data_IF_963049789084
#
_entry.id   IF_963049789084
#
_cell.length_a   1.000
_cell.length_b   1.000
_cell.length_c   1.000
_cell.angle_alpha   90.00
_cell.angle_beta   90.00
_cell.angle_gamma   90.00
#
_symmetry.space_group_name_H-M   'P 1'
#
loop_
_entity.id
_entity.type
_entity.pdbx_description
1 polymer ?
#
# COMPACT_ATOMS: atom_id res chain seq x y z
N UNK A 1 -29.02 43.22 7.41
CA UNK A 1 -28.33 42.76 8.30
C UNK A 1 -27.63 42.07 7.28
N UNK A 2 -26.32 41.87 7.60
CA UNK A 2 -24.99 41.78 6.64
C UNK A 2 -24.94 40.41 7.60
N UNK A 3 -24.46 39.71 6.91
CA UNK A 3 -24.28 38.20 7.09
C UNK A 3 -23.24 38.18 7.35
N UNK A 4 -21.99 37.86 8.50
CA UNK A 4 -20.61 37.95 8.15
C UNK A 4 -20.37 36.64 7.44
N UNK A 5 -19.03 36.84 6.12
CA UNK A 5 -19.19 35.96 5.34
C UNK A 5 -18.61 34.22 6.30
N UNK A 6 -18.63 33.27 5.73
CA UNK A 6 -18.81 32.10 6.48
C UNK A 6 -17.11 32.02 6.26
N UNK A 7 -16.16 31.58 7.32
CA UNK A 7 -14.56 31.13 6.83
C UNK A 7 -14.18 30.32 5.95
N UNK A 8 -15.76 29.35 5.63
CA UNK A 8 -15.47 28.74 3.98
C UNK A 8 -15.50 29.43 3.07
N UNK A 9 -16.18 30.26 2.56
CA UNK A 9 -16.37 31.82 1.85
C UNK A 9 -15.15 32.11 2.09
N UNK A 10 -14.81 32.69 2.97
CA UNK A 10 -13.08 33.67 2.79
C UNK A 10 -12.15 32.44 2.39
N UNK A 11 -11.68 31.72 2.60
CA UNK A 11 -10.97 30.76 2.05
C UNK A 11 -11.07 30.01 0.43
N UNK A 12 -12.31 30.52 0.20
CA UNK A 12 -12.78 30.30 -1.22
C UNK A 12 -12.45 31.53 -2.16
N UNK A 13 -12.44 32.31 -0.92
CA UNK A 13 -11.93 33.75 -1.93
C UNK A 13 -10.45 33.85 -2.09
N UNK A 14 -9.55 33.00 -1.16
CA UNK A 14 -8.45 33.19 -0.75
C UNK A 14 -7.54 32.14 -1.83
N UNK A 15 -8.64 31.31 -2.07
CA UNK A 15 -8.11 29.84 -3.20
C UNK A 15 -8.28 30.39 -4.84
N UNK A 16 -9.28 31.41 -4.94
CA UNK A 16 -9.48 31.36 -6.20
C UNK A 16 -8.11 33.15 -6.72
N UNK A 17 -7.60 33.84 -5.70
CA UNK A 17 -6.81 34.42 -5.37
C UNK A 17 -4.91 33.76 -5.81
N UNK A 18 -5.17 32.53 -5.18
CA UNK A 18 -4.01 31.54 -5.17
C UNK A 18 -4.04 30.10 -4.79
N UNK A 19 -4.20 30.17 -6.45
CA UNK A 19 -4.93 28.31 -6.89
C UNK A 19 -4.00 27.66 -6.46
N UNK A 20 -2.79 27.87 -6.35
CA UNK A 20 -1.29 26.83 -6.16
C UNK A 20 -1.45 26.76 -4.57
N UNK A 21 -2.11 27.99 -3.49
CA UNK A 21 -1.36 27.95 -2.70
C UNK A 21 -2.51 26.25 -1.47
N UNK A 22 -1.62 25.42 -1.14
CA UNK A 22 -2.12 24.03 -0.77
C UNK A 22 -2.05 24.28 0.56
N UNK A 23 -1.85 25.49 1.63
CA UNK A 23 -2.26 26.40 2.60
C UNK A 23 -3.32 26.24 2.59
N UNK A 24 -4.59 27.16 1.62
CA UNK A 24 -5.64 27.18 1.49
C UNK A 24 -6.68 25.67 1.14
N UNK A 25 -5.68 25.45 0.78
CA UNK A 25 -6.45 23.89 0.19
C UNK A 25 -6.78 23.01 1.36
N UNK A 26 -5.80 22.89 2.35
CA UNK A 26 -5.63 22.24 3.63
C UNK A 26 -6.64 23.06 4.82
N UNK A 27 -6.53 24.29 4.63
CA UNK A 27 -7.83 25.35 5.76
C UNK A 27 -9.07 25.11 4.85
N UNK A 28 -9.69 24.77 3.44
CA UNK A 28 -10.64 23.94 2.84
C UNK A 28 -10.91 22.59 3.82
N UNK A 29 -10.31 22.03 3.63
CA UNK A 29 -10.58 20.28 3.92
C UNK A 29 -10.48 20.72 5.37
N UNK A 30 -9.87 21.37 6.56
CA UNK A 30 -9.92 20.86 7.89
C UNK A 30 -11.61 21.90 8.34
N UNK A 31 -11.54 23.02 7.45
CA UNK A 31 -12.84 23.74 7.47
C UNK A 31 -14.38 22.82 7.56
N UNK A 32 -14.01 22.37 6.46
CA UNK A 32 -15.71 21.61 6.16
C UNK A 32 -15.23 20.01 6.95
N UNK A 33 -14.36 19.75 7.87
CA UNK A 33 -14.32 18.84 8.70
C UNK A 33 -14.75 18.84 10.23
N UNK A 34 -14.75 20.64 10.13
CA UNK A 34 -14.95 21.36 11.64
C UNK A 34 -17.16 21.15 11.22
N UNK A 35 -17.05 21.46 10.19
CA UNK A 35 -18.93 21.47 10.10
C UNK A 35 -19.25 20.14 9.70
N UNK A 36 -18.90 19.12 10.05
CA UNK A 36 -19.05 17.49 9.73
C UNK A 36 -19.56 17.70 8.21
N UNK A 37 -19.71 18.67 7.21
CA UNK A 37 -20.14 18.31 6.10
C UNK A 37 -19.42 18.32 5.40
N UNK A 38 -19.70 16.69 4.46
CA UNK A 38 -18.25 16.41 3.04
C UNK A 38 -18.49 17.54 2.11
N UNK A 39 -17.13 18.24 1.79
CA UNK A 39 -17.17 18.29 0.31
C UNK A 39 -17.85 17.60 -0.50
N UNK A 40 -19.01 18.04 -1.40
CA UNK A 40 -19.61 17.44 -2.13
C UNK A 40 -19.04 16.62 -2.78
N UNK A 41 -18.29 16.55 -3.94
CA UNK A 41 -17.34 16.56 -4.90
C UNK A 41 -15.78 15.99 -5.19
N UNK A 42 -15.12 16.45 -3.33
CA UNK A 42 -13.73 15.89 -3.14
C UNK A 42 -12.58 17.25 -4.57
N UNK A 43 -13.53 17.96 -4.91
CA UNK A 43 -13.25 18.56 -6.56
C UNK A 43 -11.95 19.35 -6.02
N UNK A 44 -11.77 19.77 -5.15
CA UNK A 44 -10.58 20.71 -4.54
C UNK A 44 -8.96 19.43 -4.31
N UNK A 45 -9.52 18.43 -4.01
CA UNK A 45 -8.12 17.55 -4.48
C UNK A 45 -7.91 17.20 -5.56
N UNK A 46 -8.82 17.02 -5.97
CA UNK A 46 -8.76 16.25 -7.91
C UNK A 46 -8.16 17.26 -8.97
N UNK A 47 -8.39 18.42 -8.90
CA UNK A 47 -7.88 19.86 -9.30
C UNK A 47 -6.67 19.71 -8.87
N UNK A 48 -6.36 19.75 -7.82
CA UNK A 48 -4.64 19.62 -7.54
C UNK A 48 -3.91 18.76 -7.56
N UNK A 49 -5.02 17.38 -8.14
CA UNK A 49 -3.53 16.43 -8.60
C UNK A 49 -3.53 16.74 -9.94
N UNK A 50 -4.41 16.94 -10.79
CA UNK A 50 -4.29 17.43 -12.06
C UNK A 50 -3.68 17.95 -12.89
N UNK A 51 -3.41 19.51 -11.87
CA UNK A 51 -2.63 20.52 -12.05
C UNK A 51 -0.82 20.65 -12.08
N UNK A 52 -0.75 19.56 -11.14
CA UNK A 52 0.40 18.59 -10.63
C UNK A 52 0.95 17.66 -11.60
N UNK A 53 0.36 16.91 -11.88
CA UNK A 53 0.56 15.68 -13.51
C UNK A 53 0.95 16.89 -14.75
N UNK A 54 0.68 17.96 -15.35
CA UNK A 54 0.92 18.37 -16.22
C UNK A 54 2.17 20.11 -15.86
N UNK A 55 2.47 19.66 -14.69
CA UNK A 55 3.60 20.77 -14.65
C UNK A 55 4.94 19.49 -14.65
N UNK A 56 4.78 18.78 -14.05
CA UNK A 56 5.73 18.04 -13.83
C UNK A 56 6.48 17.36 -15.56
N UNK A 57 5.69 17.29 -16.45
CA UNK A 57 6.17 17.14 -17.77
C UNK A 57 6.50 18.01 -18.83
N UNK A 58 6.92 19.78 -18.12
CA UNK A 58 7.22 20.67 -18.73
C UNK A 58 8.49 21.13 -18.23
N UNK A 59 9.05 20.62 -17.12
CA UNK A 59 9.95 21.10 -16.14
C UNK A 59 11.08 20.21 -15.98
N UNK A 60 12.29 19.55 -17.38
CA UNK A 60 12.99 19.21 -16.66
C UNK A 60 14.56 20.15 -18.03
N UNK A 61 14.59 20.83 -17.16
CA UNK A 61 15.90 21.98 -17.42
C UNK A 61 16.01 23.31 -16.56
N UNK A 62 16.84 22.90 -15.92
CA UNK A 62 17.13 24.47 -15.11
C UNK A 62 18.07 24.18 -13.76
N UNK A 63 19.60 24.28 -13.87
CA UNK A 63 20.60 24.02 -13.09
C UNK A 63 19.96 25.62 -12.23
N UNK A 64 19.96 25.61 -11.11
CA UNK A 64 20.48 27.13 -10.13
C UNK A 64 20.37 26.60 -9.02
N UNK A 65 21.72 27.32 -8.52
CA UNK A 65 22.95 26.99 -7.18
C UNK A 65 21.87 28.16 -6.19
N UNK A 66 21.57 28.16 -5.06
CA UNK A 66 21.54 28.50 -4.55
C UNK A 66 22.58 29.07 -3.39
N UNK A 67 22.86 30.47 -2.59
CA UNK A 67 23.90 30.90 -1.95
C UNK A 67 23.57 29.72 -0.54
N UNK A 68 24.57 29.72 0.32
CA UNK A 68 24.57 28.65 1.21
C UNK A 68 24.91 29.82 2.76
N UNK A 69 23.35 30.10 2.92
CA UNK A 69 23.36 30.70 4.72
C UNK A 69 23.57 29.58 5.90
N UNK A 70 24.32 30.02 6.67
CA UNK A 70 24.95 30.06 8.23
C UNK A 70 23.93 29.58 8.73
N UNK A 71 23.42 28.68 9.23
CA UNK A 71 22.58 27.96 9.92
C UNK A 71 23.47 27.85 11.33
N UNK A 72 23.21 28.14 12.89
CA UNK A 72 23.60 28.01 13.84
C UNK A 72 23.56 26.71 14.49
N UNK A 73 24.59 26.20 15.40
CA UNK A 73 24.61 24.71 15.92
C UNK A 73 23.49 24.44 17.06
N UNK A 74 22.87 23.47 16.95
CA UNK A 74 22.00 22.83 18.39
C UNK A 74 23.03 22.70 19.83
N UNK A 75 22.56 23.15 20.85
CA UNK A 75 23.27 22.73 22.13
C UNK A 75 23.43 21.57 21.89
N UNK A 76 23.99 20.48 22.53
CA UNK A 76 24.10 18.66 22.44
C UNK A 76 23.19 18.94 24.18
N UNK A 77 22.49 18.54 24.41
CA UNK A 77 21.72 17.71 25.56
C UNK A 77 22.15 16.22 25.67
N UNK A 78 23.38 16.21 26.47
CA UNK A 78 23.52 14.37 26.63
C UNK A 78 23.04 14.54 27.91
N UNK A 79 21.69 13.23 27.67
CA UNK A 79 21.39 12.50 29.07
C UNK A 79 21.46 11.16 28.48
N UNK A 80 21.90 10.11 29.18
CA UNK A 80 22.33 8.66 28.75
C UNK A 80 21.01 7.88 29.02
N UNK A 81 20.90 6.93 28.06
CA UNK A 81 19.67 5.94 27.87
C UNK A 81 19.89 4.93 29.71
N UNK A 82 18.96 4.92 30.42
CA UNK A 82 18.96 4.01 31.51
C UNK A 82 17.88 2.89 30.65
N UNK A 83 18.13 1.73 30.78
CA UNK A 83 17.19 0.45 30.89
C UNK A 83 16.22 0.31 32.07
N UNK A 84 16.09 1.04 33.01
CA UNK A 84 15.47 0.65 33.97
C UNK A 84 13.87 1.17 34.47
N UNK A 85 13.74 1.59 33.16
CA UNK A 85 12.18 2.54 33.51
C UNK A 85 11.10 2.08 33.64
N UNK A 86 11.03 0.31 33.79
CA UNK A 86 9.32 -0.07 32.97
C UNK A 86 8.66 -0.26 34.61
N UNK A 87 9.88 -0.51 36.07
CA UNK A 87 9.77 -1.26 37.05
C UNK A 87 8.97 0.49 37.71
N UNK A 88 9.57 1.75 37.36
CA UNK A 88 9.39 2.94 38.20
C UNK A 88 7.98 3.17 37.70
N UNK A 89 7.58 3.23 36.12
CA UNK A 89 6.51 3.93 35.45
C UNK A 89 5.10 3.36 36.41
N UNK A 90 5.08 2.35 36.75
CA UNK A 90 3.96 1.90 37.69
C UNK A 90 3.84 2.46 38.66
N UNK A 91 4.90 2.84 39.78
CA UNK A 91 4.92 3.22 40.59
C UNK A 91 4.86 4.89 40.34
N UNK A 92 5.56 5.76 39.75
CA UNK A 92 4.69 6.92 39.31
C UNK A 92 3.65 7.05 39.03
N UNK A 93 3.12 6.24 38.22
CA UNK A 93 1.65 6.30 37.60
C UNK A 93 0.77 6.20 38.98
N UNK A 94 1.22 5.25 39.99
CA UNK A 94 0.34 5.12 41.18
C UNK A 94 0.34 6.67 42.36
N UNK A 95 1.38 6.86 42.07
CA UNK A 95 2.00 8.12 42.34
C UNK A 95 1.12 9.79 42.13
N UNK A 96 1.14 9.38 40.80
CA UNK A 96 0.46 10.37 39.95
C UNK A 96 -1.22 10.17 40.32
N UNK A 97 -1.70 9.27 40.28
CA UNK A 97 -3.38 9.13 40.53
C UNK A 97 -3.61 9.74 42.42
N UNK A 98 -2.56 9.14 43.10
CA UNK A 98 -3.03 9.63 44.46
C UNK A 98 -2.69 11.06 44.46
N UNK A 99 -1.79 11.76 43.66
CA UNK A 99 -1.51 13.23 43.69
C UNK A 99 -2.80 14.02 42.99
N UNK A 100 -3.17 13.53 42.18
CA UNK A 100 -4.58 13.64 41.05
C UNK A 100 -6.16 13.60 42.60
N UNK A 101 -5.57 12.62 43.28
CA UNK A 101 -6.57 12.97 44.37
C UNK A 101 -6.82 13.63 44.89
N UNK A 102 -5.48 13.52 45.60
CA UNK A 102 -5.38 14.73 46.68
C UNK A 102 -5.37 16.25 45.99
N UNK A 103 -4.94 16.78 45.07
CA UNK A 103 -5.06 17.63 44.47
C UNK A 103 -6.72 17.81 44.01
N UNK A 104 -7.37 17.23 43.87
CA UNK A 104 -9.23 16.92 43.54
C UNK A 104 -9.68 17.66 44.70
N UNK A 105 -9.31 16.85 46.12
CA UNK A 105 -9.39 16.93 47.49
C UNK A 105 -9.68 18.61 47.91
N UNK A 106 -8.39 18.79 47.44
CA UNK A 106 -8.19 20.27 47.87
C UNK A 106 -8.64 21.20 47.42
N UNK A 107 -8.42 21.41 45.98
CA UNK A 107 -9.15 22.47 45.09
C UNK A 107 -11.09 22.01 45.76
N UNK A 108 -11.31 21.30 45.69
CA UNK A 108 -13.29 20.84 46.21
C UNK A 108 -13.10 21.41 47.60
N UNK A 109 -12.01 21.24 48.17
CA UNK A 109 -12.56 22.14 49.72
C UNK A 109 -12.35 23.23 49.34
N UNK A 110 -11.18 24.30 48.68
CA UNK A 110 -11.05 25.56 47.97
C UNK A 110 -12.21 26.01 47.96
N UNK A 111 -12.98 25.57 46.58
CA UNK A 111 -13.79 26.59 45.85
C UNK A 111 -15.04 26.28 46.99
N UNK A 112 -15.42 25.45 47.87
CA UNK A 112 -15.93 25.33 48.82
C UNK A 112 -16.49 26.86 50.25
N UNK A 113 -15.11 26.93 50.27
CA UNK A 113 -14.83 27.82 50.77
C UNK A 113 -14.57 29.31 50.54
N UNK A 114 -14.57 29.28 49.31
CA UNK A 114 -14.22 30.80 48.52
C UNK A 114 -16.06 30.99 47.70
N UNK A 115 -16.83 30.36 47.85
CA UNK A 115 -17.63 30.36 47.27
C UNK A 115 -17.59 30.29 45.66
N UNK A 116 -16.71 29.82 45.28
CA UNK A 116 -16.42 29.92 43.67
C UNK A 116 -17.16 28.27 43.03
N UNK A 117 -17.87 27.91 43.65
CA UNK A 117 -18.92 27.22 42.84
C UNK A 117 -19.28 27.16 42.06
N UNK A 118 -19.13 26.97 40.61
CA UNK A 118 -19.46 27.40 39.08
C UNK A 118 -18.27 27.80 38.19
N UNK A 119 -17.10 28.12 39.08
CA UNK A 119 -16.41 28.81 37.79
C UNK A 119 -15.68 27.20 36.59
N UNK A 120 -16.50 27.16 35.65
CA UNK A 120 -16.15 26.48 34.60
C UNK A 120 -15.00 25.60 34.86
N UNK A 121 -14.13 26.66 34.86
CA UNK A 121 -12.09 25.90 34.61
C UNK A 121 -11.91 25.54 36.21
N UNK A 122 -12.57 25.38 37.03
CA UNK A 122 -12.28 24.62 38.29
C UNK A 122 -12.85 23.60 38.33
N UNK A 123 -14.44 23.29 37.58
CA UNK A 123 -14.64 22.35 37.16
C UNK A 123 -14.19 21.47 36.08
N UNK A 124 -13.96 21.97 35.21
CA UNK A 124 -13.06 21.01 34.22
C UNK A 124 -11.81 20.54 34.79
N UNK A 125 -11.10 21.37 36.10
CA UNK A 125 -9.75 21.13 36.47
C UNK A 125 -10.23 19.65 37.34
N UNK A 126 -11.15 20.19 38.40
CA UNK A 126 -11.74 18.68 39.19
C UNK A 126 -12.15 17.74 38.35
N UNK A 127 -12.58 17.48 37.15
CA UNK A 127 -12.96 16.33 36.26
C UNK A 127 -11.97 15.71 35.47
N UNK A 128 -10.84 16.38 35.11
CA UNK A 128 -9.63 15.71 35.12
C UNK A 128 -8.53 15.27 35.82
N UNK A 129 -9.16 15.94 36.80
CA UNK A 129 -7.87 15.47 38.02
C UNK A 129 -8.83 13.68 38.64
N UNK A 130 -10.13 13.61 38.66
CA UNK A 130 -10.58 12.46 38.78
C UNK A 130 -10.67 11.91 37.70
N UNK A 131 -10.76 12.02 36.63
CA UNK A 131 -10.28 11.12 35.58
C UNK A 131 -8.87 10.58 35.61
N UNK A 132 -7.75 11.39 36.17
CA UNK A 132 -5.95 11.11 36.28
C UNK A 132 -6.47 10.32 38.02
N UNK A 133 -7.36 10.64 38.50
CA UNK A 133 -7.30 9.51 40.01
C UNK A 133 -7.64 8.38 39.41
N UNK A 134 -8.58 7.91 38.79
CA UNK A 134 -9.33 7.03 38.54
C UNK A 134 -8.32 5.69 37.47
N UNK A 135 -7.46 6.41 37.03
CA UNK A 135 -6.58 5.89 35.87
C UNK A 135 -7.10 6.41 34.53
N UNK A 136 -7.68 6.98 34.26
CA UNK A 136 -8.59 7.20 33.31
C UNK A 136 -8.11 8.47 32.21
N UNK A 137 -6.62 8.35 32.04
CA UNK A 137 -5.73 9.89 31.93
C UNK A 137 -6.03 9.93 30.68
N UNK A 138 -6.35 9.28 29.81
CA UNK A 138 -6.66 9.69 28.42
C UNK A 138 -7.90 10.24 28.37
N UNK A 139 -8.61 10.78 29.06
CA UNK A 139 -9.71 11.39 29.26
C UNK A 139 -9.81 12.52 29.39
N UNK A 140 -8.51 12.41 30.83
CA UNK A 140 -8.22 13.90 31.22
C UNK A 140 -6.95 15.25 30.38
N UNK A 141 -6.12 14.14 29.75
CA UNK A 141 -5.51 14.48 28.98
C UNK A 141 -5.72 14.35 27.43
N UNK A 142 -6.48 15.76 26.44
CA UNK A 142 -6.84 15.53 24.94
C UNK A 142 -5.58 15.07 24.58
N UNK A 143 -5.78 14.08 23.33
CA UNK A 143 -4.36 13.74 23.13
C UNK A 143 -4.17 14.41 21.78
N UNK A 144 -2.93 14.66 21.63
CA UNK A 144 -2.42 15.81 20.79
C UNK A 144 -2.98 15.43 19.78
N UNK A 145 -3.77 16.32 18.50
CA UNK A 145 -3.78 16.90 17.18
C UNK A 145 -2.56 16.27 16.50
N UNK A 146 -2.69 15.04 15.39
CA UNK A 146 -2.05 14.71 14.78
C UNK A 146 -0.94 15.92 13.98
N UNK A 147 0.91 16.12 13.92
CA UNK A 147 1.17 17.45 12.94
C UNK A 147 0.64 17.29 11.63
N UNK A 148 0.48 18.56 11.13
CA UNK A 148 0.65 18.78 9.26
C UNK A 148 0.81 17.97 9.09
N UNK A 149 0.51 17.21 7.74
CA UNK A 149 1.07 16.49 6.97
C UNK A 149 2.44 16.52 6.38
N UNK A 150 2.83 18.00 5.53
CA UNK A 150 3.77 18.48 5.61
C UNK A 150 4.69 18.86 6.50
N UNK A 151 4.55 18.53 7.82
CA UNK A 151 5.99 18.39 9.10
C UNK A 151 5.92 17.45 8.91
N UNK A 152 4.95 16.47 9.10
CA UNK A 152 5.51 14.82 8.92
C UNK A 152 5.76 14.56 7.90
N UNK A 153 5.78 15.09 6.66
CA UNK A 153 6.55 15.04 5.66
C UNK A 153 8.02 15.27 5.73
N UNK A 154 7.79 16.33 5.81
CA UNK A 154 9.43 16.83 6.13
C UNK A 154 10.28 16.32 6.78
N UNK A 155 9.72 15.83 8.14
CA UNK A 155 10.52 15.23 9.51
C UNK A 155 10.75 13.40 8.59
N UNK A 156 9.92 12.94 8.14
CA UNK A 156 10.09 11.52 7.32
C UNK A 156 11.42 11.88 6.15
N UNK A 157 11.19 12.57 4.99
CA UNK A 157 11.97 13.23 4.21
C UNK A 157 13.60 13.29 4.80
N UNK A 158 13.43 13.93 5.69
CA UNK A 158 14.86 14.01 6.79
C UNK A 158 15.51 13.10 7.41
N UNK A 159 14.44 11.94 7.38
CA UNK A 159 14.75 10.42 8.00
C UNK A 159 14.37 9.42 7.31
N UNK A 160 14.92 9.38 6.43
CA UNK A 160 14.63 8.37 5.37
C UNK A 160 15.20 6.83 5.32
N UNK A 161 16.45 6.52 6.32
CA UNK A 161 16.37 5.68 7.43
C UNK A 161 15.16 5.04 8.38
N UNK A 162 14.53 5.71 8.54
CA UNK A 162 13.21 5.39 9.45
C UNK A 162 11.54 5.90 8.47
N UNK A 163 11.68 6.06 7.72
CA UNK A 163 10.27 6.37 6.91
C UNK A 163 9.58 6.00 7.16
N UNK A 164 9.78 4.38 7.35
CA UNK A 164 8.72 3.32 7.47
C UNK A 164 8.10 3.54 8.89
N UNK A 165 9.12 3.56 9.96
CA UNK A 165 8.57 3.83 11.41
C UNK A 165 7.92 4.85 11.99
N UNK A 166 8.52 5.97 11.04
CA UNK A 166 7.73 7.54 11.60
C UNK A 166 6.43 7.41 10.77
N UNK A 167 6.69 6.72 9.21
CA UNK A 167 4.99 6.71 8.88
C UNK A 167 3.91 6.13 9.95
N UNK A 168 3.90 4.70 10.14
CA UNK A 168 3.30 4.00 11.03
C UNK A 168 3.37 4.82 12.13
N UNK A 169 4.19 5.93 12.50
CA UNK A 169 3.76 6.62 13.95
C UNK A 169 2.96 7.70 14.22
N UNK A 170 2.66 8.34 12.44
CA UNK A 170 2.16 9.36 11.86
C UNK A 170 0.29 8.82 11.79
N UNK A 171 0.32 7.70 11.33
CA UNK A 171 -1.18 6.86 11.23
C UNK A 171 -1.61 6.53 12.25
N UNK A 172 -0.78 5.96 13.42
CA UNK A 172 -1.59 5.59 14.72
C UNK A 172 -1.80 6.62 15.69
N UNK A 173 -0.88 8.08 15.68
CA UNK A 173 -1.45 9.24 15.98
C UNK A 173 -2.53 9.66 15.80
N UNK A 174 -3.14 9.48 14.67
CA UNK A 174 -4.36 10.12 13.43
C UNK A 174 -5.36 9.00 14.37
N UNK A 175 -4.96 7.77 14.51
CA UNK A 175 -5.93 6.68 14.87
C UNK A 175 -6.28 7.04 16.60
N UNK A 176 -5.16 7.88 17.40
CA UNK A 176 -5.13 8.06 18.31
C UNK A 176 -5.83 9.00 19.29
N UNK A 177 -5.68 9.81 18.31
CA UNK A 177 -6.73 10.91 18.12
C UNK A 177 -7.84 10.85 17.84
N UNK A 178 -8.73 10.42 16.38
CA UNK A 178 -9.51 10.29 15.96
C UNK A 178 -10.31 9.04 17.42
N UNK A 179 -9.69 8.13 17.97
CA UNK A 179 -10.07 7.63 19.17
C UNK A 179 -10.55 8.59 20.21
N UNK A 180 -10.06 9.81 20.58
CA UNK A 180 -9.75 10.36 21.42
C UNK A 180 -10.74 11.83 21.96
N UNK A 181 -11.63 11.73 20.66
CA UNK A 181 -13.09 12.51 20.48
C UNK A 181 -13.78 12.43 21.33
N UNK A 182 -14.24 13.26 22.13
CA UNK A 182 -15.88 13.03 22.79
C UNK A 182 -16.74 12.16 22.15
N UNK A 183 -16.89 12.05 21.02
CA UNK A 183 -17.66 10.60 20.67
C UNK A 183 -16.92 10.09 19.52
N UNK A 184 -16.28 8.76 20.33
CA UNK A 184 -15.68 8.01 19.10
C UNK A 184 -15.93 7.90 17.61
N UNK A 185 -14.88 8.04 16.59
CA UNK A 185 -15.29 8.02 15.38
C UNK A 185 -15.25 6.11 15.09
N UNK A 186 -16.26 6.25 13.95
CA UNK A 186 -16.74 4.42 13.85
C UNK A 186 -14.91 4.46 12.94
N UNK A 187 -14.76 2.82 13.20
CA UNK A 187 -13.34 2.33 12.51
C UNK A 187 -13.68 2.71 10.65
N UNK A 188 -14.64 2.73 10.18
CA UNK A 188 -15.02 3.44 8.71
C UNK A 188 -14.46 4.57 8.56
N UNK A 189 -14.82 5.44 9.50
CA UNK A 189 -14.79 6.94 9.34
C UNK A 189 -12.83 7.18 9.73
N UNK A 190 -12.23 6.47 10.78
CA UNK A 190 -10.92 6.25 11.32
C UNK A 190 -10.27 5.79 9.76
N UNK A 191 -10.77 5.29 8.69
CA UNK A 191 -9.87 4.19 7.91
C UNK A 191 -10.10 5.75 6.87
N UNK A 192 -11.06 6.23 6.29
CA UNK A 192 -11.03 7.49 5.39
C UNK A 192 -10.01 8.49 5.91
N UNK A 193 -10.16 9.11 7.01
CA UNK A 193 -9.09 9.93 7.69
C UNK A 193 -7.76 9.45 7.47
N UNK A 194 -7.80 7.98 7.33
CA UNK A 194 -6.11 7.78 7.05
C UNK A 194 -6.14 7.51 5.66
N UNK A 195 -6.96 7.13 4.71
CA UNK A 195 -7.07 7.34 3.28
C UNK A 195 -6.34 8.69 3.02
N UNK A 196 -7.72 9.87 3.57
CA UNK A 196 -6.71 11.01 3.19
C UNK A 196 -5.71 11.26 3.91
N UNK A 197 -5.32 11.11 4.66
CA UNK A 197 -3.93 11.48 5.14
C UNK A 197 -2.44 10.74 4.26
N UNK A 198 -2.64 9.66 3.91
CA UNK A 198 -2.11 8.90 3.04
C UNK A 198 -2.00 10.15 1.69
N UNK A 199 -3.11 10.29 1.03
CA UNK A 199 -2.87 11.63 -0.47
C UNK A 199 -2.26 12.71 0.29
N UNK A 200 -2.11 12.81 1.09
CA UNK A 200 -1.55 14.18 1.64
C UNK A 200 -0.51 14.23 2.01
N UNK A 201 0.30 13.01 2.78
CA UNK A 201 1.63 12.30 2.55
C UNK A 201 2.26 11.78 1.23
N UNK A 202 1.60 11.38 0.56
CA UNK A 202 1.93 11.14 -0.82
C UNK A 202 1.86 11.84 -1.92
N UNK A 203 1.14 13.28 -1.48
CA UNK A 203 1.64 14.51 -2.30
C UNK A 203 2.21 15.32 -2.02
N UNK A 204 3.07 15.15 -0.63
CA UNK A 204 3.98 16.38 0.32
C UNK A 204 5.52 15.13 0.28
N UNK A 205 5.37 14.04 -0.02
CA UNK A 205 6.76 13.00 -0.54
C UNK A 205 6.89 13.09 -1.67
N UNK A 206 8.17 12.31 -1.96
CA UNK A 206 9.04 12.32 -3.13
C UNK A 206 8.37 10.71 -3.33
N UNK A 207 8.22 10.83 -4.93
CA UNK A 207 7.26 9.46 -5.58
C UNK A 207 7.89 8.02 -5.06
N UNK A 208 9.05 8.58 -4.85
CA UNK A 208 10.56 7.07 -4.50
C UNK A 208 9.91 6.44 -3.06
N UNK A 209 8.83 7.34 -2.25
CA UNK A 209 8.45 6.59 -0.88
C UNK A 209 6.76 6.25 -1.11
N UNK A 210 6.53 6.51 -1.90
CA UNK A 210 4.81 6.03 -2.12
C UNK A 210 4.40 4.40 -1.73
N UNK A 211 5.66 3.82 -1.96
CA UNK A 211 5.70 2.38 -1.23
C UNK A 211 5.43 2.40 0.51
N UNK A 212 6.26 2.99 0.90
CA UNK A 212 6.55 3.20 2.72
C UNK A 212 5.12 3.59 3.23
N UNK A 213 4.54 4.75 2.16
CA UNK A 213 3.41 5.23 2.70
C UNK A 213 1.80 4.29 2.23
N UNK A 214 2.30 3.46 1.99
CA UNK A 214 1.16 2.59 1.17
C UNK A 214 1.40 1.29 2.21
N UNK A 215 2.61 0.36 2.52
CA UNK A 215 3.20 -0.47 3.68
C UNK A 215 2.52 0.09 4.95
N UNK A 216 3.09 1.28 5.52
CA UNK A 216 2.77 2.01 6.47
C UNK A 216 1.12 1.65 6.98
N UNK A 217 -0.12 2.09 5.99
CA UNK A 217 -1.17 2.02 6.39
C UNK A 217 -1.82 0.48 6.62
N UNK A 218 -0.76 -0.13 5.32
CA UNK A 218 -1.54 -1.99 5.59
C UNK A 218 -1.35 -2.21 6.85
N UNK A 219 -0.25 -1.64 7.44
CA UNK A 219 0.16 -2.25 8.92
C UNK A 219 -0.79 -1.72 9.76
N UNK A 220 -0.87 -0.80 10.01
CA UNK A 220 -1.52 0.14 10.48
C UNK A 220 -2.98 -0.30 10.41
N UNK A 221 -3.71 -0.47 9.50
CA UNK A 221 -5.07 -0.94 9.07
C UNK A 221 -5.19 -2.71 9.68
N UNK A 222 -4.21 -3.28 9.58
CA UNK A 222 -4.28 -5.06 10.01
C UNK A 222 -4.16 -4.68 11.49
N UNK A 223 -3.36 -4.02 12.23
CA UNK A 223 -3.22 -4.06 13.77
C UNK A 223 -4.63 -3.45 14.65
N UNK A 224 -5.03 -2.13 13.92
CA UNK A 224 -5.68 -0.89 15.15
C UNK A 224 -7.51 -1.38 14.13
N UNK A 225 -7.08 -1.64 12.98
CA UNK A 225 -8.72 -1.56 12.17
C UNK A 225 -9.14 -3.04 12.02
N UNK A 226 -8.79 -3.79 12.26
CA UNK A 226 -9.10 -5.12 11.90
C UNK A 226 -9.30 -5.19 10.30
N UNK A 227 -8.48 -4.87 9.83
CA UNK A 227 -9.02 -5.28 8.07
C UNK A 227 -9.09 -6.43 7.41
N UNK A 228 -10.16 -6.85 6.78
CA UNK A 228 -10.65 -7.89 6.71
C UNK A 228 -9.68 -8.85 5.35
N UNK A 229 -9.05 -9.41 5.18
CA UNK A 229 -8.04 -9.49 3.94
C UNK A 229 -9.51 -11.10 3.17
N UNK A 230 -9.34 -11.19 2.33
CA UNK A 230 -9.52 -12.25 1.28
C UNK A 230 -8.84 -13.41 2.05
N UNK A 231 -7.92 -13.83 1.83
CA UNK A 231 -7.41 -14.83 2.98
C UNK A 231 -7.18 -14.51 4.53
N UNK A 232 -7.72 -15.54 5.22
CA UNK A 232 -7.32 -15.63 6.69
C UNK A 232 -6.13 -16.16 7.07
N UNK A 233 -5.59 -16.95 6.52
CA UNK A 233 -3.93 -17.67 6.82
C UNK A 233 -3.06 -17.17 5.91
N UNK A 234 -2.18 -17.68 6.05
CA UNK A 234 -0.94 -17.81 4.79
C UNK A 234 -0.55 -19.07 4.06
N UNK A 235 0.24 -19.36 3.17
CA UNK A 235 0.37 -20.37 2.10
C UNK A 235 0.54 -21.42 3.33
N UNK A 236 0.93 -21.17 4.27
CA UNK A 236 1.68 -22.29 5.15
C UNK A 236 0.69 -22.37 6.54
N UNK A 237 -0.48 -22.27 6.34
CA UNK A 237 -1.49 -22.01 7.44
C UNK A 237 -1.27 -21.46 8.99
N UNK A 238 -0.34 -20.26 8.48
CA UNK A 238 0.04 -19.30 9.78
C UNK A 238 -1.19 -18.22 9.76
N UNK A 239 -1.93 -17.90 10.62
CA UNK A 239 -2.41 -16.75 10.43
C UNK A 239 -2.05 -15.32 9.82
N UNK A 240 -3.01 -14.32 9.20
CA UNK A 240 -2.33 -13.20 8.97
C UNK A 240 -1.50 -12.12 10.09
N UNK A 241 -2.77 -12.25 10.68
CA UNK A 241 -2.23 -10.93 12.32
C UNK A 241 -0.74 -11.52 12.57
N UNK A 242 0.00 -12.91 12.79
CA UNK A 242 0.85 -13.31 13.19
C UNK A 242 1.98 -13.37 12.31
N UNK A 243 2.13 -12.63 10.72
CA UNK A 243 2.98 -12.25 10.36
C UNK A 243 3.84 -10.87 10.16
N UNK A 244 4.85 -11.09 10.66
CA UNK A 244 5.85 -10.51 10.46
C UNK A 244 6.02 -8.65 10.28
N UNK A 245 5.62 -7.57 10.54
CA UNK A 245 5.44 -6.58 10.23
C UNK A 245 6.53 -6.00 8.80
N UNK A 246 7.68 -6.60 8.75
CA UNK A 246 8.96 -6.37 8.12
C UNK A 246 8.41 -7.75 6.80
N UNK A 247 7.23 -8.81 6.99
CA UNK A 247 7.65 -9.62 5.75
C UNK A 247 6.06 -9.01 5.26
N UNK A 248 5.27 -8.72 6.08
CA UNK A 248 3.87 -8.11 5.80
C UNK A 248 3.88 -7.19 4.08
N UNK A 249 2.85 -8.06 3.25
CA UNK A 249 2.55 -7.21 2.22
C UNK A 249 0.67 -7.66 1.87
N UNK A 250 0.50 -6.59 1.01
CA UNK A 250 -0.91 -6.34 0.75
C UNK A 250 -0.61 -6.49 -1.06
N UNK A 251 -1.56 -6.97 -2.00
CA UNK A 251 -1.78 -6.84 -3.14
C UNK A 251 -3.01 -6.16 -3.43
N UNK A 252 -3.13 -5.64 -4.47
CA UNK A 252 -4.45 -4.76 -5.11
C UNK A 252 -5.45 -5.59 -5.08
N UNK A 253 -5.38 -7.10 -5.04
CA UNK A 253 -6.76 -7.54 -4.87
C UNK A 253 -6.64 -8.24 -3.25
N UNK A 254 -6.19 -7.78 -2.69
CA UNK A 254 -6.72 -7.43 -0.86
C UNK A 254 -6.01 -8.60 -0.15
N UNK A 255 -4.81 -9.51 -1.06
CA UNK A 255 -4.47 -10.87 -0.45
C UNK A 255 -3.58 -10.36 0.69
N UNK A 256 -3.62 -11.03 1.83
CA UNK A 256 -1.87 -10.74 2.59
C UNK A 256 -1.00 -11.56 2.18
N UNK A 257 -0.08 -11.33 2.51
CA UNK A 257 1.10 -12.07 2.43
C UNK A 257 2.08 -11.98 2.85
N UNK A 258 2.90 -13.21 3.80
CA UNK A 258 3.97 -13.32 4.12
C UNK A 258 5.24 -12.96 2.69
N UNK A 259 6.00 -12.27 2.46
CA UNK A 259 7.13 -11.86 1.44
C UNK A 259 7.77 -12.80 1.58
N UNK A 260 8.04 -13.64 2.40
CA UNK A 260 9.37 -14.42 2.39
C UNK A 260 8.18 -15.97 1.68
N UNK A 261 7.22 -16.07 2.11
CA UNK A 261 6.63 -17.16 2.02
C UNK A 261 6.43 -16.57 0.17
N UNK A 262 5.95 -15.75 -0.22
CA UNK A 262 5.25 -15.30 -1.51
C UNK A 262 6.29 -15.67 -2.05
N UNK A 263 7.83 -14.93 -2.54
CA UNK A 263 8.87 -14.93 -2.90
C UNK A 263 9.59 -15.97 -2.88
N UNK A 264 9.30 -17.37 -2.45
CA UNK A 264 9.62 -18.66 -2.44
C UNK A 264 9.03 -19.74 -3.40
N UNK A 265 7.21 -19.29 -3.11
CA UNK A 265 6.12 -19.57 -4.16
C UNK A 265 6.50 -18.88 -5.77
N UNK A 266 6.58 -17.78 -5.62
CA UNK A 266 7.24 -16.97 -7.21
C UNK A 266 8.43 -17.89 -7.71
N UNK A 267 9.27 -17.82 -6.26
CA UNK A 267 10.55 -18.43 -7.12
C UNK A 267 10.91 -20.19 -8.03
N UNK A 268 9.37 -20.58 -7.15
CA UNK A 268 9.35 -22.15 -7.42
C UNK A 268 8.80 -22.68 -8.69
N UNK A 269 7.63 -21.08 -8.84
CA UNK A 269 7.20 -21.24 -10.28
C UNK A 269 8.02 -20.30 -11.19
N UNK A 270 9.21 -20.52 -11.38
CA UNK A 270 10.24 -19.60 -12.44
C UNK A 270 10.06 -18.03 -12.09
N UNK A 271 9.14 -17.64 -11.54
CA UNK A 271 9.06 -16.19 -11.50
C UNK A 271 8.02 -15.79 -12.52
N UNK A 272 6.85 -16.97 -12.33
CA UNK A 272 5.73 -15.94 -12.96
C UNK A 272 5.61 -15.43 -11.96
N UNK A 273 4.69 -14.28 -12.16
CA UNK A 273 4.64 -13.17 -11.06
C UNK A 273 2.83 -13.42 -11.10
N UNK A 274 2.25 -14.70 -10.58
CA UNK A 274 1.14 -14.58 -10.26
C UNK A 274 0.85 -15.28 -8.89
N UNK A 275 -0.66 -14.58 -8.22
CA UNK A 275 -0.70 -14.95 -7.07
C UNK A 275 -1.04 -16.25 -6.70
N UNK A 276 -0.83 -17.07 -5.90
CA UNK A 276 -0.57 -18.72 -5.78
C UNK A 276 -1.87 -18.83 -5.33
N UNK A 277 -2.49 -18.25 -4.45
CA UNK A 277 -3.95 -18.76 -4.03
C UNK A 277 -5.18 -17.94 -4.92
N UNK A 278 -5.07 -17.14 -5.87
CA UNK A 278 -6.35 -17.22 -6.81
C UNK A 278 -6.03 -17.24 -7.97
N UNK A 279 -4.89 -17.25 -8.42
CA UNK A 279 -4.13 -17.78 -9.81
C UNK A 279 -4.38 -16.64 -10.67
N UNK A 280 -4.61 -15.17 -10.36
CA UNK A 280 -4.57 -14.22 -10.92
C UNK A 280 -3.26 -13.58 -10.84
N UNK A 281 -3.05 -12.78 -12.05
CA UNK A 281 -1.21 -12.13 -12.67
C UNK A 281 -1.97 -11.14 -11.47
N UNK A 282 -0.48 -10.68 -11.14
CA UNK A 282 -0.30 -9.68 -10.32
C UNK A 282 0.16 -9.08 -11.04
N UNK A 283 -0.97 -6.99 -10.50
CA UNK A 283 -0.63 -5.96 -11.20
C UNK A 283 0.61 -5.46 -11.72
N UNK A 284 0.61 -4.54 -12.61
CA UNK A 284 2.08 -4.23 -12.90
C UNK A 284 2.74 -3.38 -11.62
N UNK A 285 1.69 -3.00 -11.19
CA UNK A 285 2.10 -2.24 -9.51
C UNK A 285 2.33 -3.20 -8.32
N UNK A 286 1.36 -4.53 -8.20
CA UNK A 286 1.77 -5.46 -7.00
C UNK A 286 3.69 -6.02 -7.49
N UNK A 287 3.43 -6.54 -9.49
CA UNK A 287 4.71 -6.44 -9.65
C UNK A 287 6.53 -5.89 -8.99
N UNK A 288 6.31 -4.46 -9.07
CA UNK A 288 7.01 -3.48 -8.86
C UNK A 288 7.11 -3.61 -7.52
N UNK A 289 5.99 -3.06 -6.41
CA UNK A 289 5.87 -3.17 -5.40
C UNK A 289 6.93 -4.57 -4.98
N UNK A 290 6.28 -6.07 -5.03
CA UNK A 290 7.36 -7.22 -4.65
C UNK A 290 8.58 -7.22 -5.46
N UNK A 291 8.93 -6.83 -6.30
CA UNK A 291 10.46 -6.59 -6.83
C UNK A 291 11.01 -5.46 -5.86
N UNK A 292 10.72 -4.52 -5.38
CA UNK A 292 10.84 -3.37 -4.47
C UNK A 292 11.33 -4.24 -3.01
N UNK A 293 10.28 -4.81 -2.44
CA UNK A 293 10.48 -5.19 -1.40
C UNK A 293 11.64 -6.08 -0.95
N UNK A 294 12.13 -5.73 0.22
CA UNK A 294 13.64 -6.52 0.48
C UNK A 294 13.90 -7.91 0.39
N UNK A 295 12.58 -8.88 0.81
CA UNK A 295 12.69 -10.13 0.84
C UNK A 295 12.42 -10.45 -0.70
N UNK A 296 11.56 -9.44 -1.47
CA UNK A 296 11.02 -9.90 -3.25
C UNK A 296 12.25 -9.55 -3.99
N UNK A 297 13.60 -8.70 -3.17
CA UNK A 297 14.96 -8.57 -4.35
C UNK A 297 15.48 -9.43 -4.97
N UNK A 298 15.20 -10.61 -4.51
CA UNK A 298 15.45 -11.75 -5.19
C UNK A 298 15.01 -12.87 -6.51
N UNK A 299 14.01 -12.09 -6.46
CA UNK A 299 12.88 -12.17 -7.28
C UNK A 299 13.37 -11.52 -8.79
N UNK A 300 14.54 -10.87 -8.92
CA UNK A 300 14.89 -9.77 -10.02
C UNK A 300 15.68 -10.09 -10.81
N UNK A 301 16.30 -11.22 -10.33
CA UNK A 301 17.51 -11.79 -11.45
C UNK A 301 16.51 -13.31 -11.94
N UNK A 302 15.19 -13.18 -11.92
CA UNK A 302 14.79 -14.34 -12.45
C UNK A 302 13.54 -13.45 -13.39
N UNK A 303 13.28 -12.25 -12.55
CA UNK A 303 11.97 -11.95 -13.40
C UNK A 303 13.06 -10.98 -15.32
N UNK A 304 14.37 -10.98 -14.93
CA UNK A 304 15.46 -10.09 -15.44
C UNK A 304 15.18 -11.91 -16.89
N UNK A 305 15.55 -12.58 -16.12
CA UNK A 305 15.68 -14.09 -17.02
C UNK A 305 14.61 -14.40 -17.91
N UNK A 306 13.48 -13.91 -17.46
CA UNK A 306 12.01 -14.22 -17.81
C UNK A 306 11.65 -13.33 -19.19
N UNK A 307 11.88 -11.67 -18.46
CA UNK A 307 12.13 -11.30 -19.66
C UNK A 307 13.19 -11.35 -20.76
N UNK A 308 13.97 -11.88 -20.88
CA UNK A 308 15.39 -11.71 -21.74
C UNK A 308 14.80 -13.41 -22.48
N UNK A 309 14.36 -13.99 -21.59
CA UNK A 309 13.92 -15.61 -22.87
C UNK A 309 12.41 -15.16 -23.66
N UNK A 310 11.81 -14.29 -23.37
CA UNK A 310 11.00 -13.39 -23.82
C UNK A 310 11.37 -13.00 -25.07
N UNK A 311 12.35 -12.30 -25.36
CA UNK A 311 13.24 -12.09 -26.26
C UNK A 311 14.04 -12.55 -27.58
N UNK A 312 13.74 -13.96 -26.81
CA UNK A 312 15.03 -14.92 -27.48
C UNK A 312 14.09 -15.40 -28.58
N UNK A 313 12.23 -15.18 -28.75
CA UNK A 313 11.55 -16.28 -29.74
C UNK A 313 11.92 -15.42 -30.97
N UNK A 314 12.22 -15.72 -32.02
CA UNK A 314 12.04 -15.36 -33.53
C UNK A 314 10.34 -15.03 -33.79
N UNK A 315 9.98 -14.10 -34.65
CA UNK A 315 8.83 -13.69 -35.30
C UNK A 315 8.79 -14.72 -36.28
N UNK A 316 8.89 -16.08 -36.72
CA UNK A 316 8.84 -16.92 -37.29
C UNK A 316 8.18 -17.69 -36.25
N UNK A 317 8.99 -18.43 -35.46
CA UNK A 317 8.78 -19.34 -34.66
C UNK A 317 6.92 -19.07 -33.47
N UNK A 318 6.96 -17.85 -33.48
CA UNK A 318 5.94 -16.90 -33.53
C UNK A 318 4.45 -17.39 -34.12
N UNK A 319 4.99 -17.14 -35.52
CA UNK A 319 4.18 -17.83 -36.23
C UNK A 319 3.48 -19.10 -36.05
N UNK A 320 4.22 -20.04 -36.03
CA UNK A 320 4.30 -20.83 -36.00
C UNK A 320 3.33 -21.83 -35.02
N UNK A 321 4.01 -21.01 -33.84
CA UNK A 321 2.75 -21.74 -32.67
C UNK A 321 1.87 -20.80 -33.33
N UNK A 322 1.35 -19.95 -33.45
CA UNK A 322 -0.28 -19.14 -34.01
C UNK A 322 -0.88 -20.28 -35.22
N UNK A 323 0.13 -20.89 -35.86
CA UNK A 323 -0.24 -21.35 -36.72
C UNK A 323 -0.70 -22.79 -36.55
N UNK A 324 -0.27 -23.61 -35.37
CA UNK A 324 -0.39 -25.04 -34.30
C UNK A 324 -1.61 -25.04 -33.97
N UNK A 325 -1.74 -23.51 -33.08
CA UNK A 325 -2.99 -23.34 -32.31
C UNK A 325 -4.24 -23.29 -33.35
N UNK A 326 -4.34 -22.26 -34.23
CA UNK A 326 -5.68 -21.99 -35.25
C UNK A 326 -5.83 -24.12 -35.66
N UNK A 327 -4.77 -24.34 -36.20
CA UNK A 327 -5.04 -25.92 -36.33
C UNK A 327 -5.42 -27.00 -35.55
N UNK A 328 -4.84 -26.53 -34.39
CA UNK A 328 -5.64 -27.43 -32.99
C UNK A 328 -6.92 -27.32 -32.75
N UNK A 329 -7.74 -25.75 -32.87
CA UNK A 329 -8.77 -25.35 -32.44
C UNK A 329 -9.64 -25.76 -33.66
N UNK A 330 -9.11 -25.07 -34.94
CA UNK A 330 -10.22 -25.32 -35.95
C UNK A 330 -10.64 -26.92 -36.18
N UNK A 331 -9.75 -28.34 -35.45
CA UNK A 331 -9.84 -29.34 -36.01
C UNK A 331 -11.19 -30.06 -35.62
N UNK A 332 -12.51 -30.67 -36.16
CA UNK A 332 -12.60 -31.07 -35.31
C UNK A 332 -12.97 -32.51 -36.27
N UNK A 333 -12.32 -33.33 -36.63
CA UNK A 333 -12.59 -34.44 -37.45
C UNK A 333 -12.19 -35.49 -36.38
N UNK A 334 -12.92 -36.55 -37.17
CA UNK A 334 -13.01 -37.71 -35.64
C UNK A 334 -11.76 -38.73 -35.33
N UNK A 335 -10.61 -38.05 -35.60
CA UNK A 335 -9.58 -39.33 -35.96
C UNK A 335 -8.22 -37.75 -35.51
N UNK A 336 -8.58 -36.63 -35.52
CA UNK A 336 -7.77 -35.70 -35.35
C UNK A 336 -6.61 -35.60 -36.06
N UNK A 337 -6.70 -36.39 -37.49
CA UNK A 337 -5.53 -36.17 -38.39
C UNK A 337 -4.69 -34.74 -38.50
N UNK A 338 -5.37 -33.64 -38.65
CA UNK A 338 -4.88 -32.27 -38.78
C UNK A 338 -4.34 -32.25 -37.55
N UNK A 339 -4.43 -32.09 -36.78
CA UNK A 339 -3.77 -31.71 -35.25
C UNK A 339 -2.56 -32.89 -34.93
N UNK A 340 -2.81 -33.75 -35.23
CA UNK A 340 -1.77 -34.75 -34.67
C UNK A 340 -0.45 -34.29 -35.70
N UNK A 341 -0.81 -34.15 -37.19
CA UNK A 341 0.43 -34.00 -38.47
C UNK A 341 0.94 -32.55 -37.61
N UNK A 342 0.00 -31.55 -37.63
CA UNK A 342 0.61 -30.21 -37.25
C UNK A 342 1.35 -30.11 -36.05
N UNK A 343 1.18 -31.35 -34.80
CA UNK A 343 1.99 -31.25 -33.81
C UNK A 343 3.15 -32.10 -34.17
N UNK A 344 3.30 -33.16 -35.20
CA UNK A 344 4.59 -33.53 -35.48
C UNK A 344 5.27 -32.78 -36.29
N UNK A 345 4.86 -32.04 -37.18
CA UNK A 345 5.56 -30.89 -37.39
C UNK A 345 6.02 -29.78 -37.00
N UNK A 346 5.18 -29.69 -36.05
CA UNK A 346 5.76 -28.19 -35.01
C UNK A 346 7.21 -29.14 -33.80
N UNK A 347 7.32 -29.87 -33.88
CA UNK A 347 7.78 -31.18 -32.59
C UNK A 347 9.06 -31.46 -34.05
N UNK A 348 9.14 -31.37 -35.25
CA UNK A 348 10.29 -31.90 -35.95
C UNK A 348 11.00 -30.37 -36.02
N UNK A 349 10.11 -29.32 -36.50
CA UNK A 349 10.86 -27.67 -35.84
C UNK A 349 11.44 -27.20 -35.44
N UNK A 350 11.04 -27.29 -33.87
CA UNK A 350 11.02 -27.44 -32.70
C UNK A 350 12.71 -28.03 -32.30
N UNK A 351 13.04 -28.92 -32.77
CA UNK A 351 14.59 -29.72 -33.16
C UNK A 351 15.68 -29.45 -33.65
N UNK A 352 15.14 -27.97 -34.57
CA UNK A 352 16.20 -27.91 -35.17
C UNK A 352 16.06 -26.32 -35.13
N UNK A 353 15.58 -25.66 -33.97
CA UNK A 353 15.46 -24.26 -33.33
C UNK A 353 17.21 -23.93 -32.23
N UNK A 354 17.93 -23.27 -32.40
CA UNK A 354 18.96 -22.88 -31.55
C UNK A 354 18.89 -23.43 -30.13
N UNK A 355 19.37 -23.66 -29.68
CA UNK A 355 19.30 -24.42 -28.08
C UNK A 355 18.62 -23.23 -27.28
N UNK A 356 19.01 -21.90 -27.29
CA UNK A 356 17.84 -20.40 -26.74
C UNK A 356 17.04 -20.91 -26.76
N UNK A 357 16.28 -20.52 -28.19
CA UNK A 357 15.00 -20.86 -28.33
C UNK A 357 14.32 -21.92 -27.90
N UNK A 358 15.12 -23.21 -28.24
CA UNK A 358 14.38 -24.15 -27.73
C UNK A 358 14.37 -23.96 -26.15
N UNK A 359 15.32 -23.89 -25.17
CA UNK A 359 15.24 -23.16 -23.81
C UNK A 359 14.47 -22.29 -23.70
N UNK A 360 13.69 -21.34 -24.30
CA UNK A 360 13.29 -20.56 -23.97
C UNK A 360 11.71 -21.65 -23.93
N UNK A 361 11.33 -22.03 -25.12
CA UNK A 361 10.03 -22.93 -25.58
C UNK A 361 9.59 -23.94 -24.34
N UNK A 362 10.63 -24.32 -23.91
CA UNK A 362 10.05 -25.52 -23.24
C UNK A 362 10.32 -25.21 -21.31
N UNK A 363 10.73 -23.17 -21.09
CA UNK A 363 10.87 -23.02 -20.10
C UNK A 363 10.30 -21.72 -19.64
N UNK A 364 9.68 -20.93 -20.81
CA UNK A 364 8.73 -19.85 -20.63
C UNK A 364 7.86 -20.15 -20.20
N UNK A 365 7.18 -19.44 -19.15
CA UNK A 365 5.57 -20.04 -18.41
C UNK A 365 5.20 -18.66 -18.94
N UNK A 366 3.88 -18.96 -19.55
CA UNK A 366 2.57 -17.79 -20.72
C UNK A 366 1.75 -17.72 -19.75
N UNK A 367 1.52 -16.20 -19.24
CA UNK A 367 0.14 -15.95 -18.72
C UNK A 367 -1.01 -16.33 -19.89
N UNK A 368 -1.91 -17.41 -19.42
CA UNK A 368 -2.94 -17.61 -20.53
C UNK A 368 -4.21 -18.71 -19.15
N UNK A 369 -5.29 -18.39 -19.91
CA UNK A 369 -6.40 -18.89 -19.30
C UNK A 369 -7.51 -19.75 -20.33
N UNK A 370 -7.58 -20.80 -20.12
CA UNK A 370 -8.61 -21.44 -20.24
C UNK A 370 -9.91 -20.93 -20.39
N UNK A 371 -10.20 -20.51 -22.29
CA UNK A 371 -11.46 -19.79 -22.08
C UNK A 371 -12.52 -20.64 -22.12
N UNK A 372 -12.91 -21.98 -21.98
CA UNK A 372 -13.87 -22.33 -21.43
C UNK A 372 -14.14 -22.43 -19.72
N UNK A 373 -13.29 -22.70 -18.84
CA UNK A 373 -13.33 -22.67 -17.43
C UNK A 373 -12.62 -21.46 -16.69
N UNK A 374 -12.01 -20.85 -17.37
CA UNK A 374 -11.29 -19.30 -16.68
C UNK A 374 -9.99 -19.93 -15.86
N UNK A 375 -10.14 -20.99 -15.82
CA UNK A 375 -8.98 -21.83 -15.37
C UNK A 375 -7.48 -21.38 -15.76
N UNK A 376 -5.71 -20.28 -15.10
CA UNK A 376 -5.31 -20.51 -15.87
C UNK A 376 -4.18 -21.00 -16.52
N UNK A 377 -3.29 -21.81 -17.40
CA UNK A 377 -2.63 -22.83 -17.58
C UNK A 377 -1.36 -22.68 -16.98
N UNK A 378 -1.08 -23.82 -16.49
CA UNK A 378 0.49 -23.49 -15.83
C UNK A 378 1.83 -24.33 -16.98
N UNK A 379 1.33 -24.30 -17.95
CA UNK A 379 2.55 -25.10 -18.77
C UNK A 379 2.92 -24.31 -19.37
N UNK A 380 3.99 -24.53 -19.96
CA UNK A 380 5.30 -24.08 -21.29
C UNK A 380 5.04 -24.38 -22.89
N UNK A 381 4.97 -23.97 -23.85
CA UNK A 381 4.38 -24.29 -25.35
C UNK A 381 5.44 -25.36 -25.48
N UNK A 382 6.71 -26.11 -24.71
CA UNK A 382 6.74 -27.14 -25.26
C UNK A 382 6.26 -28.29 -24.27
N UNK A 383 6.09 -27.90 -23.19
CA UNK A 383 4.87 -28.98 -22.02
C UNK A 383 3.78 -29.46 -22.79
N UNK A 384 2.74 -28.34 -23.02
CA UNK A 384 1.82 -28.73 -23.87
C UNK A 384 1.45 -29.42 -25.29
N UNK A 385 2.52 -29.02 -26.16
CA UNK A 385 2.95 -30.05 -27.46
C UNK A 385 2.85 -31.14 -27.08
N UNK A 386 3.93 -31.49 -26.30
CA UNK A 386 4.30 -32.83 -25.84
C UNK A 386 3.17 -33.63 -24.91
N UNK A 387 2.39 -32.86 -24.46
CA UNK A 387 1.59 -33.05 -24.09
C UNK A 387 0.12 -33.63 -24.63
N UNK A 388 0.12 -33.06 -25.55
CA UNK A 388 -1.02 -32.97 -27.04
C UNK A 388 -0.72 -34.33 -27.70
N UNK A 389 0.77 -34.40 -28.02
CA UNK A 389 1.23 -36.02 -28.69
C UNK A 389 1.16 -36.85 -27.84
N UNK A 390 1.09 -36.94 -26.73
CA UNK A 390 0.88 -37.73 -25.86
C UNK A 390 -0.64 -38.40 -25.11
N UNK A 391 -1.48 -37.08 -25.77
CA UNK A 391 -3.49 -37.70 -25.54
C UNK A 391 -3.51 -37.12 -23.99
N UNK A 392 -1.96 -36.40 -23.19
CA UNK A 392 -3.06 -36.45 -21.90
C UNK A 392 -3.41 -34.85 -22.16
N UNK A 393 -3.59 -34.59 -22.91
CA UNK A 393 -4.68 -33.00 -23.12
C UNK A 393 -5.01 -32.83 -24.23
N UNK A 394 -6.37 -32.61 -24.63
CA UNK A 394 -7.03 -32.56 -26.03
C UNK A 394 -6.66 -31.35 -26.48
N UNK A 395 -6.63 -31.39 -27.96
CA UNK A 395 -6.01 -30.51 -28.92
C UNK A 395 -6.90 -29.02 -28.92
N UNK A 396 -8.05 -29.43 -28.51
CA UNK A 396 -8.78 -27.95 -28.59
C UNK A 396 -8.06 -26.66 -27.52
N UNK A 397 -7.56 -27.42 -26.02
CA UNK A 397 -7.08 -26.78 -24.90
C UNK A 397 -5.39 -26.54 -25.37
N UNK A 398 -5.14 -27.41 -25.69
CA UNK A 398 -3.92 -26.76 -25.94
C UNK A 398 -3.63 -25.57 -27.45
N UNK A 399 -4.35 -26.00 -28.42
CA UNK A 399 -4.92 -25.19 -29.23
C UNK A 399 -4.80 -23.58 -28.65
N UNK A 400 -5.93 -23.26 -27.57
CA UNK A 400 -6.42 -21.75 -26.86
C UNK A 400 -5.27 -21.54 -26.34
N UNK A 401 -4.50 -22.51 -25.43
CA UNK A 401 -3.32 -21.96 -24.65
C UNK A 401 -2.18 -21.32 -26.01
N UNK A 402 -2.21 -22.14 -26.82
CA UNK A 402 -0.60 -21.81 -27.54
C UNK A 402 -1.57 -20.70 -28.77
N UNK A 403 -2.55 -20.51 -28.82
CA UNK A 403 -3.15 -19.20 -29.85
C UNK A 403 -3.06 -17.87 -28.27
N UNK A 404 -3.37 -17.97 -27.63
CA UNK A 404 -2.58 -16.97 -26.32
C UNK A 404 -1.82 -16.96 -25.78
N UNK A 405 -0.23 -17.89 -26.38
CA UNK A 405 0.93 -17.68 -26.06
C UNK A 405 1.55 -16.97 -26.90
N UNK A 406 1.06 -16.86 -28.47
CA UNK A 406 1.46 -16.15 -29.72
C UNK A 406 1.11 -15.17 -29.65
N UNK A 407 0.01 -14.64 -29.02
CA UNK A 407 -0.54 -13.02 -28.45
C UNK A 407 0.36 -12.12 -27.42
N UNK A 408 0.56 -12.88 -26.44
CA UNK A 408 1.89 -12.55 -25.41
C UNK A 408 3.31 -11.90 -25.75
N UNK A 409 3.52 -13.47 -26.92
CA UNK A 409 4.83 -13.09 -27.43
C UNK A 409 5.05 -12.09 -28.62
N UNK A 410 3.55 -11.71 -29.00
CA UNK A 410 3.92 -10.38 -30.03
C UNK A 410 3.84 -9.45 -29.85
N UNK A 411 2.91 -9.40 -28.35
CA UNK A 411 2.51 -8.27 -27.63
C UNK A 411 3.92 -7.70 -26.99
N UNK A 412 5.26 -7.46 -27.69
CA UNK A 412 6.40 -7.22 -27.00
C UNK A 412 6.57 -6.21 -27.40
#
# INVERSE_FOLDING_TARGET
MTTEPSIIDILYDMLDEQPDSVYIHERIIEAWESKNETDPNNAVAHTYLQERRDTNKTSSSSSNTVPRRKQAQPRKSSAPASTSKSTDLLGDYKQLMLEAEHLNHEISGIAQLSGLQGIEECEQAMTNLGHISRGEISKAIPSLQPVSARESARNIAANRDKAQELLVQDFEAVIAWASSQETPLSLESIRDRLVKRRVLLDAALPESMSRYTTDALALVERKHLKKKYVNSETMLGDKVEEIPAENFFVSEDNYAWDMEELAQALAANDGVMRNPLSKEMFTETDIRNILSHPLGIRLKPIQLAQSQLKQGVRAETIRRVEELGNILLADQTENAAPSRSATDEFLAYMATLPDNEQKTIDSLKIPARDKLNGRPYDYTIGQSVKDAKSNLTCFHKVGDFLSQAAQTLKGQ
#
